data_IF_580248442772
#
_entry.id   IF_580248442772
#
_cell.length_a   1.000
_cell.length_b   1.000
_cell.length_c   1.000
_cell.angle_alpha   90.00
_cell.angle_beta   90.00
_cell.angle_gamma   90.00
#
_symmetry.space_group_name_H-M   'P 1'
#
loop_
_entity.id
_entity.type
_entity.pdbx_description
1 polymer ?
#
# COMPACT_ATOMS: atom_id res chain seq x y z
N UNK A 1 49.16 24.95 -3.64
CA UNK A 1 50.30 23.73 -3.85
C UNK A 1 49.74 22.23 -4.46
N UNK A 2 49.20 22.37 -5.50
CA UNK A 2 48.75 20.97 -5.88
C UNK A 2 49.35 19.46 -5.49
N UNK A 3 48.75 18.92 -5.20
CA UNK A 3 49.51 17.38 -4.83
C UNK A 3 48.20 16.33 -5.74
N UNK A 4 49.08 16.27 -6.91
CA UNK A 4 49.11 15.18 -7.74
C UNK A 4 49.27 13.69 -7.30
N UNK A 5 48.32 13.30 -7.33
CA UNK A 5 48.75 11.54 -6.81
C UNK A 5 48.52 10.91 -8.20
N UNK A 6 49.18 10.14 -8.59
CA UNK A 6 49.44 9.59 -9.57
C UNK A 6 49.42 7.72 -9.19
N UNK A 7 47.98 7.63 -10.15
CA UNK A 7 47.87 5.93 -10.10
C UNK A 7 48.65 5.22 -10.62
N UNK A 8 48.63 4.09 -10.24
CA UNK A 8 50.12 2.77 -11.01
C UNK A 8 48.69 2.07 -10.89
N UNK A 9 49.21 0.84 -12.07
CA UNK A 9 47.91 0.26 -12.34
C UNK A 9 47.92 -1.64 -11.67
N UNK A 10 47.03 -1.87 -11.09
CA UNK A 10 47.17 -3.13 -10.68
C UNK A 10 46.57 -4.07 -11.91
N UNK A 11 47.45 -5.11 -11.59
CA UNK A 11 47.96 -6.29 -12.42
C UNK A 11 46.39 -7.06 -13.03
N UNK A 12 45.85 -8.04 -14.41
CA UNK A 12 45.22 -8.46 -14.47
C UNK A 12 45.85 -9.88 -14.75
N UNK A 13 45.23 -10.74 -13.73
CA UNK A 13 45.46 -11.86 -13.89
C UNK A 13 44.08 -13.16 -14.86
N UNK A 14 44.77 -13.33 -15.93
CA UNK A 14 43.42 -14.40 -16.45
C UNK A 14 43.87 -15.73 -15.71
N UNK A 15 42.37 -16.26 -15.30
CA UNK A 15 42.12 -17.55 -15.06
C UNK A 15 41.43 -18.36 -15.89
N UNK A 16 41.72 -19.26 -17.13
CA UNK A 16 41.04 -19.69 -17.97
C UNK A 16 40.91 -20.85 -17.00
N UNK A 17 39.47 -21.33 -16.90
CA UNK A 17 38.36 -22.39 -16.42
C UNK A 17 38.22 -23.32 -17.38
N UNK A 18 38.25 -24.25 -17.80
CA UNK A 18 37.70 -25.19 -18.50
C UNK A 18 36.46 -25.68 -18.62
N UNK A 19 35.19 -25.89 -19.67
CA UNK A 19 33.92 -26.27 -19.72
C UNK A 19 33.91 -27.94 -19.06
N UNK A 20 33.25 -28.75 -18.35
CA UNK A 20 32.61 -29.98 -18.57
C UNK A 20 31.40 -29.67 -19.09
N UNK A 21 31.36 -30.57 -20.28
CA UNK A 21 29.95 -31.01 -20.86
C UNK A 21 28.92 -32.12 -20.28
N UNK A 22 27.66 -31.75 -20.02
CA UNK A 22 26.87 -33.55 -19.97
C UNK A 22 26.64 -32.93 -18.24
N UNK A 23 25.13 -33.37 -17.86
CA UNK A 23 24.74 -34.10 -17.02
C UNK A 23 23.68 -33.27 -16.35
N UNK A 24 22.07 -33.49 -16.40
CA UNK A 24 20.88 -33.70 -15.71
C UNK A 24 20.54 -32.46 -14.67
N UNK A 25 19.71 -30.88 -15.50
CA UNK A 25 18.89 -30.50 -14.68
C UNK A 25 18.34 -31.41 -13.78
N UNK A 26 18.33 -31.23 -12.25
CA UNK A 26 17.28 -31.85 -11.21
C UNK A 26 16.46 -30.24 -11.09
N UNK A 27 15.45 -30.59 -11.58
CA UNK A 27 14.18 -29.71 -10.88
C UNK A 27 13.75 -30.15 -9.53
N UNK A 28 13.86 -29.13 -8.21
CA UNK A 28 13.56 -28.92 -7.38
C UNK A 28 11.99 -28.68 -7.21
N UNK A 29 11.25 -29.61 -7.54
CA UNK A 29 9.98 -29.31 -7.34
C UNK A 29 9.74 -29.71 -5.56
N UNK A 30 9.55 -28.73 -4.64
CA UNK A 30 9.04 -28.67 -3.44
C UNK A 30 7.87 -28.99 -3.53
N UNK A 31 7.20 -29.92 -3.59
CA UNK A 31 5.63 -30.16 -2.89
C UNK A 31 5.58 -29.93 -1.73
N UNK A 32 4.66 -29.21 -1.09
CA UNK A 32 3.79 -30.14 0.48
C UNK A 32 2.53 -30.78 0.09
N UNK A 33 2.68 -31.84 -0.15
CA UNK A 33 0.88 -32.21 -0.07
C UNK A 33 0.56 -32.48 1.33
N UNK A 34 -0.66 -32.34 2.00
CA UNK A 34 -1.36 -32.73 2.65
C UNK A 34 -2.77 -33.11 2.06
N UNK A 35 -2.66 -34.46 2.47
CA UNK A 35 -4.14 -35.52 1.76
C UNK A 35 -5.04 -34.44 2.87
N UNK A 36 -6.25 -34.98 2.11
CA UNK A 36 -7.28 -34.26 2.69
C UNK A 36 -8.33 -35.20 2.34
N UNK A 37 -8.29 -36.36 3.23
CA UNK A 37 -8.90 -37.27 2.85
C UNK A 37 -10.66 -37.17 2.31
N UNK A 38 -11.33 -38.03 1.65
CA UNK A 38 -13.05 -38.03 1.26
C UNK A 38 -13.39 -38.63 2.55
N UNK A 39 -14.81 -37.96 2.18
CA UNK A 39 -15.73 -38.80 3.48
C UNK A 39 -17.38 -38.34 2.65
N UNK A 40 -17.75 -38.96 1.71
CA UNK A 40 -19.24 -39.43 1.14
C UNK A 40 -19.77 -40.42 2.02
N UNK A 41 -21.46 -40.57 2.72
CA UNK A 41 -22.19 -39.78 2.21
C UNK A 41 -22.88 -40.51 3.01
N UNK A 42 -24.24 -39.81 3.56
CA UNK A 42 -25.86 -40.34 3.52
C UNK A 42 -26.50 -39.35 4.65
N UNK A 43 -27.24 -38.58 3.29
CA UNK A 43 -28.94 -38.94 3.29
C UNK A 43 -30.04 -39.31 3.71
N UNK A 44 -30.87 -38.08 3.99
CA UNK A 44 -32.26 -38.65 4.78
C UNK A 44 -33.27 -36.81 4.38
N UNK A 45 -33.59 -36.70 3.46
CA UNK A 45 -35.25 -36.42 2.88
C UNK A 45 -35.99 -35.75 4.02
N UNK A 46 -37.14 -34.67 3.80
CA UNK A 46 -37.95 -34.82 2.73
C UNK A 46 -38.71 -33.86 2.90
N UNK A 47 -39.20 -33.33 1.54
CA UNK A 47 -40.71 -32.26 1.15
C UNK A 47 -41.18 -31.24 2.00
N UNK A 48 -41.22 -29.75 0.96
CA UNK A 48 -41.84 -28.88 0.04
C UNK A 48 -43.09 -28.77 0.85
N UNK A 49 -43.34 -27.34 0.51
CA UNK A 49 -44.53 -26.82 0.33
C UNK A 49 -44.93 -25.44 -0.86
N UNK A 50 -44.71 -25.25 -1.84
CA UNK A 50 -45.07 -24.32 -2.59
C UNK A 50 -46.71 -23.07 -2.31
N UNK A 51 -46.22 -21.84 -2.26
CA UNK A 51 -47.60 -21.23 -2.65
C UNK A 51 -47.48 -19.71 -3.47
N UNK A 52 -47.76 -19.67 -4.07
CA UNK A 52 -48.16 -18.34 -5.17
C UNK A 52 -48.99 -17.96 -5.40
N UNK A 53 -49.14 -16.05 -5.29
CA UNK A 53 -49.91 -15.85 -6.34
C UNK A 53 -49.19 -14.20 -6.04
N UNK A 54 -49.73 -13.79 -7.25
CA UNK A 54 -49.70 -12.10 -7.89
C UNK A 54 -50.21 -11.44 -7.27
N UNK A 55 -49.85 -10.05 -8.10
CA UNK A 55 -50.22 -8.82 -8.07
C UNK A 55 -49.64 -7.18 -8.51
N UNK A 56 -50.14 -6.88 -9.45
CA UNK A 56 -49.63 -5.61 -10.03
C UNK A 56 -50.22 -4.28 -9.67
N UNK A 57 -48.76 -3.36 -9.76
CA UNK A 57 -49.03 -2.10 -10.26
C UNK A 57 -49.83 -0.94 -10.04
N UNK A 58 -49.20 0.19 -9.96
CA UNK A 58 -49.77 1.77 -10.62
C UNK A 58 -50.86 2.51 -9.77
N UNK A 59 -49.67 3.54 -9.04
CA UNK A 59 -49.61 5.16 -9.26
C UNK A 59 -50.86 6.09 -8.97
N UNK A 60 -50.42 7.45 -8.42
CA UNK A 60 -51.36 8.44 -8.73
C UNK A 60 -51.91 8.66 -7.31
N UNK A 61 -52.71 10.04 -6.40
CA UNK A 61 -52.55 11.08 -7.05
C UNK A 61 -52.19 12.36 -5.79
N UNK A 62 -52.19 13.42 -5.69
CA UNK A 62 -52.74 14.71 -4.97
C UNK A 62 -54.24 14.72 -4.62
N UNK A 63 -54.22 15.25 -3.12
CA UNK A 63 -55.44 16.46 -3.02
C UNK A 63 -55.67 16.82 -1.68
N UNK A 64 -55.53 18.19 -1.61
CA UNK A 64 -55.45 19.25 -1.06
C UNK A 64 -56.79 19.62 -0.15
N UNK A 65 -56.61 19.42 0.89
CA UNK A 65 -57.61 19.88 1.71
C UNK A 65 -57.67 20.69 2.76
N UNK A 66 -58.02 21.83 2.89
CA UNK A 66 -57.97 23.20 3.21
C UNK A 66 -58.88 23.46 4.48
N UNK A 67 -58.52 23.42 5.72
CA UNK A 67 -59.27 23.25 6.97
C UNK A 67 -58.94 24.51 7.83
N UNK A 68 -59.35 25.54 8.50
CA UNK A 68 -60.23 26.68 9.19
C UNK A 68 -59.27 26.45 10.39
N UNK A 69 -58.33 27.35 10.38
CA UNK A 69 -57.91 28.83 12.01
C UNK A 69 -59.06 28.57 12.83
N UNK A 70 -58.66 27.90 14.18
CA UNK A 70 -59.54 28.45 15.25
C UNK A 70 -57.88 29.36 15.82
N UNK A 71 -58.05 30.22 16.89
CA UNK A 71 -57.12 31.50 17.46
C UNK A 71 -57.28 30.44 18.77
N UNK A 72 -56.23 30.35 18.85
CA UNK A 72 -55.48 29.57 20.56
C UNK A 72 -54.43 30.28 21.00
N UNK A 73 -55.15 31.15 22.40
CA UNK A 73 -54.10 32.30 23.32
C UNK A 73 -52.43 31.99 22.72
N UNK A 74 -51.46 32.85 22.44
CA UNK A 74 -50.56 33.00 22.53
C UNK A 74 -50.22 33.23 23.86
N UNK A 75 -49.10 32.34 24.34
CA UNK A 75 -48.41 32.77 25.20
C UNK A 75 -47.04 32.95 24.53
N UNK A 76 -46.46 33.82 24.82
CA UNK A 76 -45.00 34.38 24.21
C UNK A 76 -44.37 33.82 25.31
N UNK A 77 -43.92 32.74 25.12
CA UNK A 77 -42.57 31.95 25.71
C UNK A 77 -41.31 32.59 25.43
N UNK A 78 -40.66 33.21 26.53
CA UNK A 78 -39.31 34.05 26.40
C UNK A 78 -38.82 33.11 25.72
N UNK A 79 -37.86 32.97 24.79
CA UNK A 79 -36.68 32.17 24.15
C UNK A 79 -35.35 32.74 25.13
N UNK A 80 -35.05 31.97 25.93
CA UNK A 80 -33.80 31.42 26.29
C UNK A 80 -32.48 32.52 25.06
N UNK A 81 -31.71 33.08 25.72
CA UNK A 81 -30.88 33.60 24.74
C UNK A 81 -30.12 32.02 24.26
N UNK A 82 -29.79 32.31 23.13
CA UNK A 82 -28.38 31.03 22.39
C UNK A 82 -27.21 31.51 23.51
N UNK A 83 -26.80 30.13 24.52
CA UNK A 83 -25.96 29.69 25.33
C UNK A 83 -24.82 29.94 24.28
N UNK A 84 -24.27 30.99 24.42
CA UNK A 84 -23.13 30.88 23.25
C UNK A 84 -21.75 30.03 23.55
N UNK A 85 -21.77 29.05 23.25
CA UNK A 85 -21.28 27.84 23.14
C UNK A 85 -19.76 28.90 23.03
N UNK A 86 -18.66 28.60 24.03
CA UNK A 86 -17.85 29.49 24.46
C UNK A 86 -16.84 28.68 23.30
N UNK A 87 -16.48 29.45 22.17
CA UNK A 87 -15.53 29.54 21.44
C UNK A 87 -14.13 29.10 22.01
N UNK A 88 -13.98 28.01 21.74
CA UNK A 88 -12.58 27.57 22.44
C UNK A 88 -11.69 28.37 21.15
N UNK A 89 -10.88 29.41 22.08
CA UNK A 89 -9.93 30.15 21.58
C UNK A 89 -8.43 28.73 21.04
N UNK A 90 -8.50 28.55 20.13
CA UNK A 90 -7.60 27.21 19.42
C UNK A 90 -6.40 27.71 19.11
N UNK A 91 -5.42 28.02 19.93
CA UNK A 91 -4.02 28.20 19.53
C UNK A 91 -3.23 27.53 18.47
N UNK A 92 -2.67 28.65 17.54
CA UNK A 92 -1.69 27.86 16.18
C UNK A 92 -1.21 27.16 16.47
N UNK A 93 -0.75 25.67 15.63
CA UNK A 93 0.79 25.04 16.05
C UNK A 93 1.95 25.86 16.17
N UNK A 94 2.64 25.59 17.33
CA UNK A 94 4.05 25.82 17.53
C UNK A 94 5.33 24.85 16.87
N UNK A 95 6.19 25.16 16.73
CA UNK A 95 7.39 24.22 16.20
C UNK A 95 7.50 23.37 17.45
N UNK A 96 7.58 23.61 18.97
CA UNK A 96 7.46 22.65 19.66
C UNK A 96 6.16 21.84 19.80
N UNK A 97 5.35 22.28 19.45
CA UNK A 97 4.35 21.13 19.24
C UNK A 97 4.19 20.13 18.01
N UNK A 98 4.85 20.65 16.69
CA UNK A 98 4.93 19.24 16.06
C UNK A 98 6.29 18.83 16.68
N UNK A 99 7.43 19.12 17.10
CA UNK A 99 8.38 18.66 17.64
C UNK A 99 7.82 17.03 19.33
N UNK A 100 7.16 18.20 19.71
CA UNK A 100 6.00 17.21 21.10
C UNK A 100 5.13 15.92 20.28
N UNK A 101 4.78 15.90 19.06
CA UNK A 101 3.99 14.93 18.38
C UNK A 101 4.68 13.93 17.24
N UNK A 102 5.99 13.88 17.23
CA UNK A 102 6.99 12.83 17.00
C UNK A 102 7.50 12.48 18.07
N UNK A 103 7.99 13.61 19.22
CA UNK A 103 8.16 12.86 20.51
C UNK A 103 7.66 12.07 21.46
N UNK A 104 6.36 12.33 21.13
CA UNK A 104 4.79 11.19 21.42
C UNK A 104 4.94 10.09 20.84
N UNK A 105 5.53 9.88 20.22
CA UNK A 105 5.71 8.54 19.27
C UNK A 105 6.29 7.29 20.15
N UNK A 106 7.08 8.15 21.38
CA UNK A 106 8.26 6.80 22.30
C UNK A 106 7.67 5.99 22.47
N UNK A 107 7.78 4.71 22.57
CA UNK A 107 7.27 3.22 23.27
C UNK A 107 8.40 2.86 23.98
N UNK A 108 8.13 2.40 25.03
CA UNK A 108 8.46 0.76 26.09
C UNK A 108 9.26 0.01 25.12
N UNK A 109 10.16 -0.60 25.45
CA UNK A 109 10.57 -1.13 24.83
C UNK A 109 10.01 -2.73 24.35
N UNK A 110 9.51 -3.01 25.64
CA UNK A 110 8.03 -4.32 25.57
C UNK A 110 6.75 -3.86 24.69
N UNK A 111 6.47 -2.64 24.40
CA UNK A 111 5.49 -2.17 23.38
C UNK A 111 5.83 -1.85 22.05
N UNK A 112 7.45 -2.58 22.03
CA UNK A 112 7.78 -2.13 20.41
C UNK A 112 7.02 -3.01 19.37
N UNK A 113 6.80 -2.83 18.51
CA UNK A 113 6.69 -3.96 17.30
C UNK A 113 7.07 -3.41 15.74
N UNK A 114 6.37 -4.58 15.00
CA UNK A 114 7.11 -4.58 13.98
C UNK A 114 5.78 -4.43 12.78
N UNK A 115 5.85 -3.15 12.26
CA UNK A 115 4.53 -2.92 11.14
C UNK A 115 5.22 -3.18 9.55
N UNK A 116 4.66 -4.14 8.87
CA UNK A 116 5.41 -4.37 7.40
C UNK A 116 4.50 -3.82 6.23
N UNK A 117 4.94 -3.15 5.36
CA UNK A 117 4.19 -2.86 4.34
C UNK A 117 4.52 -3.24 3.21
N UNK A 118 3.99 -3.78 1.80
CA UNK A 118 4.11 -4.41 0.99
C UNK A 118 3.37 -3.43 -0.25
N UNK A 119 4.07 -3.58 -1.50
CA UNK A 119 3.23 -3.23 -2.59
C UNK A 119 3.64 -4.64 -4.32
N UNK A 120 2.51 -4.70 -4.97
CA UNK A 120 2.19 -5.46 -5.79
C UNK A 120 1.82 -5.25 -6.99
N UNK A 121 2.18 -5.53 -7.94
CA UNK A 121 1.97 -5.19 -9.35
C UNK A 121 0.58 -6.04 -9.55
N UNK A 122 -0.87 -5.85 -10.18
CA UNK A 122 -1.97 -6.81 -10.57
C UNK A 122 -1.65 -6.53 -12.08
N UNK A 123 -2.11 -7.67 -12.15
CA UNK A 123 -1.81 -7.78 -14.09
C UNK A 123 -2.61 -9.14 -14.76
N UNK A 124 -3.56 -9.17 -15.71
CA UNK A 124 -3.97 -9.61 -16.75
C UNK A 124 -3.88 -11.12 -17.18
N UNK A 125 -3.75 -12.19 -16.94
CA UNK A 125 -3.37 -13.49 -17.31
C UNK A 125 -3.15 -13.07 -18.80
N UNK A 126 -4.29 -13.23 -19.72
CA UNK A 126 -4.04 -13.36 -20.34
C UNK A 126 -3.66 -12.50 -21.37
N UNK A 127 -3.26 -11.10 -21.33
CA UNK A 127 -2.76 -9.71 -21.97
C UNK A 127 -1.41 -9.52 -21.31
N UNK A 128 -1.06 -9.81 -19.97
CA UNK A 128 -0.22 -9.25 -19.08
C UNK A 128 -0.55 -7.69 -18.59
N UNK A 129 -1.24 -7.18 -19.11
CA UNK A 129 -1.80 -5.72 -19.05
C UNK A 129 -1.95 -5.43 -17.51
N UNK A 130 -1.38 -4.36 -17.13
CA UNK A 130 -1.82 -3.76 -15.84
C UNK A 130 -3.18 -4.04 -15.48
N UNK A 131 -3.89 -3.99 -14.52
CA UNK A 131 -4.63 -3.99 -13.72
C UNK A 131 -5.56 -2.91 -13.70
N UNK A 132 -6.49 -2.75 -14.40
CA UNK A 132 -7.13 -1.21 -14.23
C UNK A 132 -8.09 -1.29 -13.06
N UNK A 133 -8.72 0.07 -13.02
CA UNK A 133 -9.22 0.73 -11.50
C UNK A 133 -10.39 0.06 -11.74
N UNK A 134 -11.84 -0.56 -12.38
CA UNK A 134 -12.42 -1.03 -12.71
C UNK A 134 -12.18 -2.72 -12.01
N UNK A 135 -11.37 -3.04 -12.59
CA UNK A 135 -10.79 -4.61 -11.58
C UNK A 135 -10.12 -4.28 -10.37
N UNK A 136 -9.36 -3.28 -10.21
CA UNK A 136 -8.76 -2.99 -8.76
C UNK A 136 -10.22 -2.96 -7.75
N UNK A 137 -11.08 -2.09 -8.51
CA UNK A 137 -12.80 -2.37 -7.72
C UNK A 137 -13.59 -3.11 -7.09
N UNK A 138 -13.74 -4.05 -8.53
CA UNK A 138 -14.35 -5.26 -8.25
C UNK A 138 -13.47 -6.15 -7.33
N UNK A 139 -12.12 -6.51 -7.35
CA UNK A 139 -10.89 -6.96 -6.18
C UNK A 139 -11.36 -6.64 -4.99
N UNK A 140 -11.48 -5.34 -4.95
CA UNK A 140 -11.74 -5.19 -3.40
C UNK A 140 -13.22 -5.26 -2.49
N UNK A 141 -13.74 -4.75 -3.44
CA UNK A 141 -15.43 -5.41 -3.56
C UNK A 141 -15.64 -6.95 -2.81
N UNK A 142 -15.12 -7.70 -3.93
CA UNK A 142 -14.82 -9.28 -3.43
C UNK A 142 -14.22 -9.66 -2.31
N UNK A 143 -12.91 -8.52 -1.98
CA UNK A 143 -12.21 -9.29 -0.70
C UNK A 143 -13.15 -8.70 0.92
N UNK A 144 -13.43 -7.09 0.66
CA UNK A 144 -14.59 -6.36 1.48
C UNK A 144 -15.68 -7.99 2.06
N UNK A 145 -16.46 -8.75 1.03
CA UNK A 145 -17.85 -9.42 1.17
C UNK A 145 -17.37 -10.76 1.14
N UNK A 146 -16.37 -11.21 1.02
CA UNK A 146 -16.08 -12.46 1.39
C UNK A 146 -15.22 -12.63 2.77
N UNK A 147 -14.51 -11.33 3.28
CA UNK A 147 -13.30 -11.81 4.18
C UNK A 147 -13.53 -10.50 5.17
N UNK A 148 -14.52 -9.71 5.11
CA UNK A 148 -14.94 -9.17 6.36
C UNK A 148 -14.34 -8.27 5.97
N UNK A 149 -13.82 -7.32 5.40
CA UNK A 149 -12.52 -5.87 5.33
C UNK A 149 -13.97 -4.52 5.12
N UNK A 150 -13.63 -3.73 5.85
CA UNK A 150 -14.79 -1.81 5.60
C UNK A 150 -13.99 -1.59 4.33
N UNK A 151 -14.93 -1.09 3.54
CA UNK A 151 -14.54 -0.06 2.73
C UNK A 151 -14.19 1.26 2.78
N UNK A 152 -13.12 1.42 2.03
CA UNK A 152 -12.97 3.28 2.17
C UNK A 152 -12.68 3.75 0.49
N UNK A 153 -13.76 4.60 1.21
CA UNK A 153 -14.03 5.83 -0.52
C UNK A 153 -13.55 6.62 0.02
N UNK A 154 -13.30 7.03 -1.65
CA UNK A 154 -13.12 8.64 -1.88
C UNK A 154 -14.30 9.44 -3.00
N UNK A 155 -14.98 9.75 -2.72
CA UNK A 155 -16.27 10.28 -3.06
C UNK A 155 -17.20 9.05 -3.40
N UNK A 156 -16.95 8.41 -4.64
CA UNK A 156 -18.07 6.85 -5.06
C UNK A 156 -16.65 6.09 -5.53
N UNK A 157 -15.74 6.50 -5.59
CA UNK A 157 -14.86 5.27 -5.64
C UNK A 157 -14.23 4.52 -4.56
N UNK A 158 -14.09 3.20 -4.45
CA UNK A 158 -13.14 2.15 -3.27
C UNK A 158 -12.24 2.32 -3.69
N UNK A 159 -11.55 3.24 -2.59
CA UNK A 159 -9.88 3.35 -2.67
C UNK A 159 -9.11 2.61 -1.80
N UNK A 160 -9.83 1.12 -0.90
CA UNK A 160 -8.65 0.85 0.14
C UNK A 160 -9.86 -0.46 0.55
N UNK A 161 -9.36 -0.58 1.64
CA UNK A 161 -9.90 -1.84 2.86
C UNK A 161 -9.25 -1.11 3.80
N UNK A 162 -9.94 -2.05 5.00
CA UNK A 162 -9.56 -1.24 6.37
C UNK A 162 -10.18 -2.85 7.30
N UNK A 163 -9.54 -3.54 8.33
CA UNK A 163 -9.71 -4.73 9.01
C UNK A 163 -9.10 -4.69 10.43
N UNK A 164 -9.61 -4.05 11.24
CA UNK A 164 -8.43 -3.81 12.91
C UNK A 164 -7.74 -2.59 12.13
N UNK A 165 -6.39 -3.52 12.27
CA UNK A 165 -5.10 -2.48 12.64
C UNK A 165 -4.67 -2.52 11.14
N UNK A 166 -5.23 -3.44 9.95
CA UNK A 166 -4.36 -3.66 8.96
C UNK A 166 -5.45 -3.04 7.74
N UNK A 167 -4.72 -2.29 7.13
CA UNK A 167 -5.27 -1.61 5.93
C UNK A 167 -4.89 -1.83 4.66
N UNK A 168 -5.79 -1.98 3.23
CA UNK A 168 -5.39 -2.55 2.02
C UNK A 168 -5.63 -0.99 1.46
N UNK A 169 -4.45 -0.51 0.46
CA UNK A 169 -4.24 1.10 0.09
C UNK A 169 -3.97 0.52 -1.41
N UNK A 170 -3.91 1.24 -2.39
CA UNK A 170 -3.53 1.76 -4.09
C UNK A 170 -2.56 2.84 -3.98
N UNK A 171 -1.61 2.57 -4.59
CA UNK A 171 -0.63 3.52 -4.98
C UNK A 171 -1.14 4.41 -6.35
N UNK A 172 0.23 4.90 -6.41
CA UNK A 172 -0.81 5.72 -8.13
C UNK A 172 -1.41 5.22 -9.21
N UNK A 173 -0.47 4.35 -9.44
CA UNK A 173 -0.13 3.50 -10.99
C UNK A 173 -0.98 1.77 -10.24
N UNK A 174 -1.77 2.00 -9.48
CA UNK A 174 -2.84 1.20 -8.84
C UNK A 174 -1.77 -0.60 -7.98
N UNK A 175 -0.58 -0.31 -7.88
CA UNK A 175 -0.21 -1.02 -6.91
C UNK A 175 -0.82 -1.09 -5.83
N UNK A 176 -0.80 -2.33 -5.22
CA UNK A 176 -2.03 -2.67 -4.42
C UNK A 176 -0.96 -3.06 -3.05
N UNK A 177 -1.25 -2.44 -2.08
CA UNK A 177 -0.62 -2.39 -1.37
C UNK A 177 -1.19 -3.03 0.06
N UNK A 178 -0.35 -4.09 1.13
CA UNK A 178 -1.10 -3.70 2.43
C UNK A 178 -0.37 -2.87 2.87
N UNK A 179 -0.75 -2.48 4.31
CA UNK A 179 -0.11 -2.25 5.18
C UNK A 179 -0.64 -2.90 6.53
N UNK A 180 0.08 -3.96 6.43
CA UNK A 180 -0.03 -4.78 8.16
C UNK A 180 0.12 -4.23 9.36
N UNK A 181 -0.39 -5.04 10.70
CA UNK A 181 -1.11 -4.69 11.75
C UNK A 181 0.75 -3.83 12.32
N UNK A 182 1.25 -3.77 13.25
CA UNK A 182 1.94 -3.58 14.43
C UNK A 182 2.04 -4.88 15.39
N UNK A 183 3.04 -6.01 15.05
CA UNK A 183 3.19 -7.04 15.28
C UNK A 183 4.20 -7.22 16.29
N UNK A 184 4.05 -8.39 17.19
CA UNK A 184 5.11 -8.62 18.02
C UNK A 184 6.22 -9.23 17.58
N UNK A 185 5.92 -10.21 16.50
CA UNK A 185 6.62 -10.95 16.07
C UNK A 185 7.02 -11.35 14.70
N UNK A 186 8.67 -11.58 13.74
CA UNK A 186 8.46 -12.10 12.75
C UNK A 186 7.46 -12.72 11.92
N UNK A 187 7.15 -14.25 13.10
CA UNK A 187 6.18 -15.35 12.41
C UNK A 187 4.72 -14.75 12.12
N UNK A 188 4.65 -13.51 13.10
CA UNK A 188 3.10 -12.90 13.34
C UNK A 188 3.11 -12.35 11.87
N UNK A 189 4.15 -11.70 11.40
CA UNK A 189 4.17 -10.41 10.52
C UNK A 189 4.03 -11.75 8.90
N UNK A 190 5.00 -12.95 9.36
CA UNK A 190 4.63 -13.82 8.14
C UNK A 190 3.39 -14.59 7.81
N UNK A 191 2.45 -15.02 8.87
CA UNK A 191 1.36 -15.06 9.12
C UNK A 191 0.69 -14.13 8.33
N UNK A 192 0.35 -12.86 8.47
CA UNK A 192 -0.24 -12.08 8.12
C UNK A 192 -0.13 -11.67 6.63
N UNK A 193 0.78 -11.38 6.16
CA UNK A 193 1.28 -11.78 4.73
C UNK A 193 0.86 -12.65 3.91
N UNK A 194 1.20 -13.84 4.70
CA UNK A 194 0.44 -15.20 4.34
C UNK A 194 -1.35 -14.80 4.19
N UNK A 195 -1.61 -14.48 4.83
CA UNK A 195 -3.32 -14.57 4.96
C UNK A 195 -4.04 -13.48 3.94
N UNK A 196 -3.04 -12.32 3.83
CA UNK A 196 -3.63 -11.16 2.26
C UNK A 196 -2.93 -11.95 1.36
N UNK A 197 -2.00 -12.43 0.93
CA UNK A 197 -2.00 -12.92 -0.34
C UNK A 197 -2.99 -14.22 -0.63
N UNK A 198 -3.06 -14.97 0.53
CA UNK A 198 -4.74 -16.14 0.26
C UNK A 198 -5.85 -15.24 -0.42
N UNK A 199 -6.01 -14.46 0.54
CA UNK A 199 -7.50 -13.72 0.13
C UNK A 199 -7.33 -12.73 -0.88
N UNK A 200 -6.44 -12.35 -1.63
CA UNK A 200 -6.19 -11.88 -2.67
C UNK A 200 -6.36 -12.61 -3.81
N UNK A 201 -5.82 -13.56 -3.42
CA UNK A 201 -5.45 -14.37 -5.00
C UNK A 201 -6.76 -15.27 -4.83
N UNK A 202 -7.69 -15.57 -3.88
CA UNK A 202 -9.46 -16.38 -3.85
C UNK A 202 -9.91 -15.52 -4.85
N UNK A 203 -10.09 -13.83 -4.56
CA UNK A 203 -10.88 -13.39 -5.56
C UNK A 203 -9.80 -13.10 -6.85
N UNK A 204 -8.85 -12.65 -6.93
CA UNK A 204 -8.21 -12.25 -8.18
C UNK A 204 -7.98 -13.37 -9.37
N UNK A 205 -8.14 -14.80 -9.03
CA UNK A 205 -8.17 -15.72 -10.00
C UNK A 205 -9.23 -16.15 -10.17
N UNK A 206 -10.51 -15.93 -10.03
CA UNK A 206 -11.46 -16.05 -10.30
C UNK A 206 -11.72 -14.35 -12.26
N UNK A 207 -10.95 -13.98 -11.08
CA UNK A 207 -11.24 -12.77 -12.34
C UNK A 207 -9.85 -12.88 -13.59
N UNK A 208 -9.07 -14.02 -13.19
CA UNK A 208 -7.90 -14.18 -14.20
C UNK A 208 -7.06 -13.03 -13.74
N UNK A 209 -6.52 -12.78 -13.25
CA UNK A 209 -6.01 -11.55 -12.49
C UNK A 209 -4.81 -12.26 -11.50
N UNK A 210 -3.18 -12.28 -11.82
CA UNK A 210 -2.05 -12.06 -11.55
C UNK A 210 -1.34 -11.52 -10.75
N UNK A 211 -0.83 -11.08 -9.94
CA UNK A 211 0.17 -10.76 -9.23
C UNK A 211 1.57 -10.97 -9.10
N UNK A 212 2.66 -9.71 -9.34
CA UNK A 212 3.52 -9.72 -9.51
C UNK A 212 4.53 -8.74 -8.25
N UNK A 213 5.50 -9.73 -7.35
CA UNK A 213 6.33 -8.88 -6.45
C UNK A 213 7.45 -8.58 -7.47
N UNK A 214 7.68 -7.11 -7.93
CA UNK A 214 8.84 -6.92 -8.06
C UNK A 214 9.23 -5.11 -7.97
N UNK A 215 10.68 -4.84 -7.75
CA UNK A 215 10.87 -3.63 -7.65
C UNK A 215 10.16 -2.37 -8.70
N UNK A 216 9.91 -2.93 -10.14
CA UNK A 216 9.74 -1.69 -11.05
C UNK A 216 9.52 -2.50 -12.13
N UNK A 217 8.09 -1.63 -12.73
CA UNK A 217 7.15 -2.47 -13.78
C UNK A 217 8.32 -3.08 -14.68
N UNK A 218 8.37 -4.01 -15.83
CA UNK A 218 9.32 -4.61 -16.29
C UNK A 218 8.38 -4.79 -17.52
N UNK A 219 7.56 -4.52 -17.94
CA UNK A 219 6.95 -4.40 -19.52
C UNK A 219 6.35 -3.08 -19.82
N UNK A 220 5.47 -2.57 -19.20
CA UNK A 220 4.76 -1.72 -19.80
C UNK A 220 5.78 -0.44 -19.35
N UNK A 221 5.41 1.02 -20.87
CA UNK A 221 5.64 2.19 -20.28
C UNK A 221 4.54 3.22 -19.74
N UNK A 222 4.76 3.81 -19.04
CA UNK A 222 4.28 4.93 -18.14
C UNK A 222 2.73 5.11 -18.63
N UNK A 223 2.92 5.31 -20.01
CA UNK A 223 1.44 5.43 -21.07
C UNK A 223 0.80 4.42 -20.44
N UNK A 224 1.00 3.13 -20.30
CA UNK A 224 -0.01 1.98 -20.33
C UNK A 224 -0.36 2.07 -18.55
N UNK A 225 0.15 2.64 -17.85
CA UNK A 225 -0.13 2.00 -16.63
C UNK A 225 -1.43 3.17 -16.42
N UNK A 226 -2.31 2.28 -15.74
CA UNK A 226 -3.95 3.09 -14.90
C UNK A 226 -3.49 4.20 -14.03
N UNK A 227 -4.16 4.92 -13.78
CA UNK A 227 -4.15 6.22 -12.71
C UNK A 227 -5.07 6.11 -11.47
N UNK A 228 -4.92 5.80 -9.99
CA UNK A 228 -6.16 5.92 -9.54
C UNK A 228 -6.82 7.34 -9.20
N UNK A 229 -7.78 7.17 -8.87
CA UNK A 229 -9.05 7.95 -8.49
C UNK A 229 -8.79 8.61 -7.66
N UNK A 230 -7.62 9.11 -7.07
CA UNK A 230 -7.58 10.12 -6.28
C UNK A 230 -6.51 11.28 -5.88
N UNK A 231 -7.89 12.33 -5.67
CA UNK A 231 -7.20 13.32 -5.71
C UNK A 231 -6.03 14.01 -5.24
N UNK A 232 -5.50 13.00 -4.61
CA UNK A 232 -3.74 13.75 -4.29
C UNK A 232 -2.99 13.35 -5.18
N UNK A 233 -2.97 11.89 -6.20
CA UNK A 233 -1.95 11.85 -7.05
C UNK A 233 -2.10 13.10 -8.33
N UNK A 234 -3.04 13.60 -8.71
CA UNK A 234 -3.25 14.60 -9.78
C UNK A 234 -2.39 15.79 -9.23
N UNK A 235 -2.32 16.05 -8.08
CA UNK A 235 -1.67 17.22 -7.22
C UNK A 235 0.12 16.79 -7.50
N UNK A 236 0.45 15.64 -7.11
CA UNK A 236 1.57 15.14 -7.69
C UNK A 236 2.22 14.68 -8.73
N UNK A 237 1.14 14.45 -9.93
CA UNK A 237 1.62 14.04 -10.95
C UNK A 237 1.77 15.22 -11.55
N UNK A 238 1.48 16.35 -11.32
CA UNK A 238 1.47 17.84 -11.87
C UNK A 238 2.75 18.06 -11.26
N UNK A 239 3.24 18.43 -10.20
CA UNK A 239 3.96 18.94 -9.65
C UNK A 239 5.71 17.90 -9.87
N UNK A 240 5.59 16.28 -9.97
CA UNK A 240 6.91 15.68 -9.71
C UNK A 240 7.89 16.34 -11.13
N UNK A 241 7.22 16.25 -12.69
CA UNK A 241 8.06 16.80 -13.61
C UNK A 241 8.58 18.16 -13.11
N UNK A 242 8.22 19.01 -12.44
CA UNK A 242 9.25 20.31 -12.18
C UNK A 242 10.35 19.91 -11.35
N UNK A 243 10.88 18.89 -10.74
CA UNK A 243 11.38 18.94 -9.65
C UNK A 243 12.47 17.40 -9.89
N UNK A 244 11.88 16.83 -11.03
CA UNK A 244 12.67 15.29 -11.40
C UNK A 244 12.28 14.88 -12.16
N UNK A 245 13.24 14.01 -13.47
CA UNK A 245 12.58 13.38 -14.42
C UNK A 245 12.35 11.99 -14.11
N UNK A 246 12.52 11.23 -12.87
CA UNK A 246 11.86 10.06 -12.59
C UNK A 246 10.54 10.54 -11.73
N UNK A 247 10.70 11.15 -10.77
CA UNK A 247 9.27 10.95 -10.22
C UNK A 247 7.91 10.58 -10.80
N UNK A 248 7.51 10.65 -11.91
CA UNK A 248 6.30 10.01 -12.21
C UNK A 248 7.28 8.46 -12.84
N UNK A 249 8.05 7.98 -12.42
CA UNK A 249 8.21 6.53 -12.87
C UNK A 249 8.35 6.02 -11.18
N UNK A 250 8.51 6.72 -10.71
CA UNK A 250 8.05 6.31 -8.55
C UNK A 250 7.14 5.91 -8.34
N UNK A 251 6.07 7.15 -8.62
CA UNK A 251 4.26 7.06 -8.31
C UNK A 251 4.06 5.84 -9.30
N UNK A 252 4.62 5.72 -10.50
CA UNK A 252 3.64 4.64 -11.40
C UNK A 252 4.16 3.10 -11.60
N UNK A 253 5.33 3.26 -11.45
CA UNK A 253 6.44 2.26 -11.57
C UNK A 253 7.33 1.60 -10.84
N UNK A 254 6.92 1.91 -9.77
CA UNK A 254 7.66 0.94 -8.20
C UNK A 254 6.95 0.64 -7.66
N UNK A 255 7.41 -0.55 -6.73
CA UNK A 255 6.65 -1.29 -5.66
C UNK A 255 7.85 -1.34 -4.40
N UNK A 256 7.26 -1.72 -3.05
CA UNK A 256 8.29 -1.93 -2.47
C UNK A 256 8.03 -2.72 -1.06
N UNK A 257 8.86 -3.04 -0.31
CA UNK A 257 8.42 -3.90 1.04
C UNK A 257 9.44 -2.67 1.81
N UNK A 258 8.57 -2.48 3.10
CA UNK A 258 9.22 -1.58 3.70
C UNK A 258 8.72 -2.30 5.50
N UNK A 259 9.15 -2.03 6.47
CA UNK A 259 9.22 -1.94 7.83
C UNK A 259 9.04 -1.05 8.89
N UNK A 260 8.31 -0.36 9.53
CA UNK A 260 7.53 0.39 10.37
C UNK A 260 8.16 -0.40 11.52
N UNK A 261 9.35 0.46 12.32
CA UNK A 261 10.00 0.37 13.74
C UNK A 261 9.72 1.38 14.76
N UNK A 262 9.19 1.07 16.20
CA UNK A 262 9.56 1.68 17.36
C UNK A 262 10.90 2.35 17.65
N UNK A 263 11.05 3.54 18.42
CA UNK A 263 12.03 3.81 19.14
C UNK A 263 11.62 4.18 20.74
N UNK A 264 12.20 4.37 21.81
CA UNK A 264 12.25 4.36 23.32
C UNK A 264 12.30 6.13 23.67
N UNK A 265 13.57 6.47 22.82
CA UNK A 265 13.70 7.74 23.33
C UNK A 265 14.09 8.56 22.02
N UNK A 266 14.64 10.16 22.08
CA UNK A 266 15.20 10.85 21.23
C UNK A 266 16.41 10.16 20.51
N UNK A 267 17.38 9.87 21.44
CA UNK A 267 18.72 9.16 21.69
C UNK A 267 18.75 8.08 21.54
N UNK A 268 17.59 7.07 21.24
CA UNK A 268 17.47 5.62 20.77
C UNK A 268 17.06 6.20 19.08
N UNK A 269 16.49 7.07 18.93
CA UNK A 269 15.88 7.56 17.43
C UNK A 269 16.65 7.79 17.00
N UNK A 270 18.08 8.62 17.71
CA UNK A 270 18.72 9.22 16.22
C UNK A 270 19.64 7.82 16.07
N UNK A 271 20.22 6.82 17.36
CA UNK A 271 21.36 5.61 17.20
C UNK A 271 20.59 4.77 16.00
N UNK A 272 19.18 4.99 15.94
CA UNK A 272 18.20 3.79 15.04
C UNK A 272 18.12 4.67 13.26
N UNK A 273 17.97 5.57 13.16
CA UNK A 273 18.15 6.77 11.97
C UNK A 273 19.45 6.74 11.45
N UNK A 274 20.27 6.50 12.19
CA UNK A 274 21.99 6.47 11.63
C UNK A 274 22.23 5.58 11.50
N UNK A 275 21.87 4.08 11.65
CA UNK A 275 22.03 2.33 11.71
C UNK A 275 21.30 2.32 10.40
N UNK A 276 19.60 2.77 10.21
CA UNK A 276 18.67 2.95 9.50
C UNK A 276 19.42 3.09 7.77
N UNK A 277 19.70 4.72 7.92
CA UNK A 277 20.87 4.98 6.79
C UNK A 277 22.29 5.12 6.36
N UNK A 278 23.03 4.52 7.41
CA UNK A 278 24.18 4.00 6.84
C UNK A 278 24.06 2.46 6.28
N UNK A 279 23.11 1.66 6.72
CA UNK A 279 22.93 0.15 6.33
C UNK A 279 21.91 0.47 4.84
N UNK A 280 20.84 1.38 4.90
CA UNK A 280 20.26 1.34 3.56
C UNK A 280 20.59 0.74 2.27
N UNK A 281 22.02 1.15 1.80
CA UNK A 281 22.74 0.85 0.41
C UNK A 281 22.63 -0.98 0.54
N UNK A 282 23.46 -1.85 1.79
CA UNK A 282 23.37 -2.91 1.75
C UNK A 282 21.85 -3.45 1.76
N UNK A 283 20.91 -3.23 2.01
CA UNK A 283 20.02 -3.41 2.24
C UNK A 283 19.34 -3.81 0.97
N UNK A 284 19.50 -2.56 0.21
CA UNK A 284 18.72 -2.11 -1.19
C UNK A 284 19.75 -3.21 -2.15
N UNK A 285 21.16 -3.78 -1.74
CA UNK A 285 21.47 -4.71 -2.70
C UNK A 285 21.45 -5.87 -2.43
N UNK A 286 20.81 -6.43 -1.34
CA UNK A 286 20.29 -8.16 -1.08
C UNK A 286 18.61 -7.99 -1.28
N UNK A 287 18.04 -7.13 -1.36
CA UNK A 287 17.02 -7.14 -2.51
C UNK A 287 16.66 -6.50 -3.09
N UNK A 288 17.17 -6.25 -4.19
CA UNK A 288 17.62 -5.88 -5.86
C UNK A 288 16.86 -6.91 -6.59
N UNK A 289 15.80 -6.21 -6.84
CA UNK A 289 14.97 -7.00 -7.93
C UNK A 289 14.46 -6.22 -8.51
N UNK A 290 14.89 -5.40 -9.99
CA UNK A 290 14.27 -4.60 -10.53
C UNK A 290 15.43 -4.27 -12.06
N UNK A 291 16.01 -5.49 -12.43
CA UNK A 291 16.75 -5.32 -13.83
C UNK A 291 16.29 -5.03 -15.10
N UNK A 292 14.74 -5.14 -14.88
CA UNK A 292 13.84 -4.96 -16.53
C UNK A 292 12.90 -3.72 -16.76
N UNK A 293 13.00 -3.30 -17.97
CA UNK A 293 11.73 -1.90 -17.96
C UNK A 293 11.70 -2.24 -19.45
N UNK A 294 10.23 -1.93 -19.65
CA UNK A 294 9.59 -1.90 -21.39
C UNK A 294 10.14 -2.98 -21.95
N UNK A 295 10.27 -4.39 -21.31
CA UNK A 295 10.90 -5.74 -21.53
C UNK A 295 11.81 -6.07 -22.32
N UNK A 296 13.47 -4.98 -21.65
CA UNK A 296 14.47 -4.85 -21.93
C UNK A 296 15.35 -4.76 -20.88
N UNK A 297 16.87 -5.38 -20.47
CA UNK A 297 17.32 -5.25 -19.53
C UNK A 297 17.84 -3.55 -19.64
N UNK A 298 17.47 -3.02 -18.55
CA UNK A 298 17.99 -1.44 -18.22
C UNK A 298 19.06 -1.45 -17.60
N UNK A 299 19.97 -2.02 -17.57
CA UNK A 299 21.56 -2.06 -17.07
C UNK A 299 21.67 -1.69 -15.72
N UNK A 300 20.73 -2.26 -14.51
CA UNK A 300 20.76 -1.72 -13.40
C UNK A 300 20.19 -2.88 -12.14
N UNK A 301 20.22 -3.46 -11.11
CA UNK A 301 20.33 -4.40 -10.42
C UNK A 301 18.84 -3.85 -9.48
N UNK A 302 18.89 -2.69 -9.45
CA UNK A 302 17.80 -1.88 -8.84
C UNK A 302 17.32 -0.98 -9.43
N UNK A 303 16.68 -0.65 -10.58
CA UNK A 303 15.95 0.57 -11.16
C UNK A 303 15.39 1.45 -10.18
N UNK A 304 14.51 0.38 -9.31
CA UNK A 304 14.01 1.19 -8.30
C UNK A 304 14.25 2.04 -7.56
N UNK A 305 15.65 1.80 -7.27
CA UNK A 305 16.60 2.54 -6.09
C UNK A 305 17.11 3.87 -6.99
N UNK A 306 17.71 3.43 -8.57
CA UNK A 306 18.16 4.26 -9.18
C UNK A 306 16.84 5.78 -9.17
N UNK A 307 15.74 5.35 -9.43
CA UNK A 307 14.46 6.19 -9.78
C UNK A 307 14.60 7.13 -8.62
N UNK A 308 14.90 6.64 -7.27
CA UNK A 308 14.88 7.78 -5.95
C UNK A 308 15.87 8.54 -5.98
N UNK A 309 17.10 8.78 -6.89
CA UNK A 309 17.72 9.35 -7.06
C UNK A 309 17.74 11.01 -8.01
N UNK A 310 16.33 10.99 -8.58
CA UNK A 310 16.04 12.04 -9.56
C UNK A 310 14.14 11.99 -9.31
N UNK A 311 13.58 11.62 -8.45
CA UNK A 311 12.89 12.34 -8.00
C UNK A 311 12.37 13.65 -7.56
N UNK A 312 13.06 13.82 -6.55
CA UNK A 312 12.79 15.36 -6.30
C UNK A 312 14.11 15.43 -5.09
N UNK A 313 15.28 16.41 -5.29
CA UNK A 313 16.12 16.37 -4.60
C UNK A 313 15.89 16.95 -2.88
N UNK A 314 14.48 17.49 -2.42
CA UNK A 314 14.07 18.28 -1.99
C UNK A 314 13.46 17.18 -0.43
N UNK A 315 12.88 16.04 -0.89
CA UNK A 315 12.61 14.74 -0.51
C UNK A 315 12.87 13.20 -0.19
N UNK A 316 14.23 13.31 -0.53
CA UNK A 316 15.16 12.21 -0.92
C UNK A 316 16.64 12.38 -0.55
N UNK A 317 17.29 10.90 -0.55
CA UNK A 317 18.29 11.15 -0.14
C UNK A 317 19.12 10.70 0.97
N UNK A 318 20.18 10.85 1.17
CA UNK A 318 20.89 10.15 2.75
C UNK A 318 20.96 10.76 4.11
N UNK A 319 20.30 12.13 3.78
CA UNK A 319 20.08 12.80 5.05
C UNK A 319 21.36 13.31 5.72
N UNK A 320 22.26 13.49 5.18
CA UNK A 320 23.49 13.50 5.95
C UNK A 320 23.43 14.22 7.08
N UNK A 321 22.89 15.53 7.45
CA UNK A 321 22.34 16.09 8.69
C UNK A 321 22.13 15.41 9.84
N UNK A 322 21.52 13.78 9.78
CA UNK A 322 21.42 13.05 10.64
C UNK A 322 22.39 12.88 11.81
N UNK A 323 24.06 12.90 11.30
CA UNK A 323 24.87 12.42 11.71
C UNK A 323 25.88 13.67 12.32
N UNK A 324 25.15 14.75 12.29
CA UNK A 324 25.66 15.69 12.75
C UNK A 324 25.30 16.09 14.22
N UNK A 325 26.45 16.44 15.31
CA UNK A 325 26.62 16.45 16.74
C UNK A 325 25.25 17.43 17.63
N UNK A 326 24.65 17.81 16.42
CA UNK A 326 23.50 19.09 16.74
C UNK A 326 21.64 18.65 16.42
N UNK A 327 21.92 17.18 16.14
CA UNK A 327 20.64 16.26 15.33
C UNK A 327 20.15 15.49 16.64
N UNK A 328 18.56 16.01 16.67
CA UNK A 328 18.28 15.57 18.30
C UNK A 328 18.07 16.77 18.42
#
# INVERSE_FOLDING_TARGET
MSIVSQTSPSAFVPTDIARPNSGRTLVFDAFNSLEVAKIKDSCVRFLSLSFNSRGTAQASGRDCLRARMKRGNQMIVAASPPTEDAVIATEPLTKEDLVGYLASGCKQKEKWRIGTEHEKFGFEFGTLRPMKYEQIAELLNGIAERFDWDKVMEGHYIIGLKQGKQSISLEPGGQFELSGAPLETLHQTCAEVNSHLYQVKAVAEEMGIGFLGIGFQPKWGIKDIPVMPKGRYEIMRNYMPKVGSLGLDMMFRTCTVQVNLDFSSEADMIRKFRAGLALQPIATAIFANSPFTEGMLNGYLSMRSQIWTDTDRNRTGMLPFVFDNSFG
#
